data_IF_908340518737
#
_entry.id   IF_908340518737
#
_cell.length_a   1.000
_cell.length_b   1.000
_cell.length_c   1.000
_cell.angle_alpha   90.00
_cell.angle_beta   90.00
_cell.angle_gamma   90.00
#
_symmetry.space_group_name_H-M   'P 1'
#
loop_
_entity.id
_entity.type
_entity.pdbx_description
1 polymer ?
#
# COMPACT_ATOMS: atom_id res chain seq x y z
N UNK A 1 46.64 -0.72 -33.88
CA UNK A 1 46.41 0.55 -34.17
C UNK A 1 44.74 1.02 -33.45
N UNK A 2 45.22 1.74 -31.74
CA UNK A 2 43.94 1.59 -31.11
C UNK A 2 42.93 2.70 -31.74
N UNK A 3 41.42 2.27 -32.04
CA UNK A 3 40.14 2.79 -32.32
C UNK A 3 39.67 3.77 -31.25
N UNK A 4 39.13 5.09 -31.83
CA UNK A 4 38.15 6.01 -30.97
C UNK A 4 37.69 5.12 -29.51
N UNK A 5 36.81 4.08 -30.47
CA UNK A 5 35.66 3.58 -29.44
C UNK A 5 36.47 2.95 -28.46
N UNK A 6 37.57 2.08 -29.20
CA UNK A 6 38.30 1.27 -27.56
C UNK A 6 38.50 2.29 -26.88
N UNK A 7 39.20 3.31 -27.11
CA UNK A 7 39.46 4.34 -26.17
C UNK A 7 38.72 4.90 -25.09
N UNK A 8 37.72 5.34 -25.64
CA UNK A 8 36.68 5.65 -25.21
C UNK A 8 35.71 4.87 -23.60
N UNK A 9 36.22 3.85 -23.91
CA UNK A 9 35.84 2.11 -23.08
C UNK A 9 37.20 2.22 -22.12
N UNK A 10 38.03 2.33 -22.03
CA UNK A 10 39.39 2.59 -20.85
C UNK A 10 39.76 3.57 -20.32
N UNK A 11 38.52 5.05 -20.82
CA UNK A 11 39.19 6.05 -20.00
C UNK A 11 39.17 5.64 -18.18
N UNK A 12 37.60 4.99 -17.59
CA UNK A 12 37.84 4.75 -16.15
C UNK A 12 38.92 3.96 -16.31
N UNK A 13 39.08 2.94 -16.74
CA UNK A 13 40.54 2.14 -15.94
C UNK A 13 41.44 2.78 -16.13
N UNK A 14 42.21 3.39 -16.98
CA UNK A 14 43.16 4.95 -17.28
C UNK A 14 43.38 5.55 -15.90
N UNK A 15 41.87 6.47 -15.70
CA UNK A 15 41.90 6.94 -14.57
C UNK A 15 42.21 6.68 -13.16
N UNK A 16 41.37 5.39 -13.24
CA UNK A 16 41.66 4.52 -11.44
C UNK A 16 42.80 3.57 -11.80
N UNK A 17 43.70 4.03 -12.54
CA UNK A 17 44.85 3.13 -12.59
C UNK A 17 44.89 1.89 -12.79
N UNK A 18 43.75 1.22 -13.26
CA UNK A 18 43.89 -0.13 -13.17
C UNK A 18 44.39 -0.72 -14.65
N UNK A 19 44.45 0.36 -15.38
CA UNK A 19 45.14 -0.60 -16.92
C UNK A 19 46.25 -1.73 -17.26
N UNK A 20 46.44 -2.66 -17.73
CA UNK A 20 47.61 -3.47 -17.96
C UNK A 20 48.45 -2.39 -19.08
N UNK A 21 49.96 -2.63 -18.68
CA UNK A 21 50.80 -2.27 -19.26
C UNK A 21 50.68 -2.34 -21.09
N UNK A 22 50.11 -3.32 -21.20
CA UNK A 22 50.19 -3.03 -22.88
C UNK A 22 48.82 -2.05 -23.76
N UNK A 23 48.07 -2.19 -22.84
CA UNK A 23 46.72 -1.43 -22.92
C UNK A 23 46.99 0.11 -22.68
N UNK A 24 47.90 0.20 -21.56
CA UNK A 24 48.17 1.89 -21.82
C UNK A 24 49.04 2.55 -22.49
N UNK A 25 50.18 1.69 -23.19
CA UNK A 25 50.78 1.79 -23.94
C UNK A 25 50.37 2.56 -25.11
N UNK A 26 49.20 1.32 -25.64
CA UNK A 26 48.33 1.35 -26.65
C UNK A 26 48.01 3.23 -26.48
N UNK A 27 46.67 2.88 -25.30
CA UNK A 27 46.01 4.61 -24.67
C UNK A 27 46.79 6.24 -24.88
N UNK A 28 47.95 5.65 -24.41
CA UNK A 28 49.50 6.85 -24.60
C UNK A 28 49.31 7.52 -25.85
N UNK A 29 49.82 6.14 -26.87
CA UNK A 29 49.94 6.09 -28.05
C UNK A 29 48.66 7.19 -29.00
N UNK A 30 47.71 6.75 -28.87
CA UNK A 30 46.53 6.69 -29.25
C UNK A 30 46.16 8.28 -28.81
N UNK A 31 46.65 8.96 -27.84
CA UNK A 31 46.76 10.38 -27.25
C UNK A 31 47.29 11.09 -28.11
N UNK A 32 48.60 10.76 -28.21
CA UNK A 32 49.99 11.10 -28.83
C UNK A 32 49.27 11.67 -30.43
N UNK A 33 47.97 10.84 -30.96
CA UNK A 33 48.00 10.87 -32.40
C UNK A 33 46.68 11.29 -32.69
N UNK A 34 46.01 11.38 -31.91
CA UNK A 34 44.16 11.60 -31.95
C UNK A 34 43.76 13.03 -31.12
N UNK A 35 43.76 14.67 -32.08
CA UNK A 35 43.36 15.24 -31.03
C UNK A 35 42.06 15.34 -30.90
N UNK A 36 40.42 14.54 -30.79
CA UNK A 36 39.42 14.40 -30.61
C UNK A 36 39.24 13.21 -29.27
N UNK A 37 40.51 12.62 -29.39
CA UNK A 37 40.82 11.38 -27.85
C UNK A 37 41.33 12.17 -26.72
N UNK A 38 42.13 13.13 -27.11
CA UNK A 38 42.97 14.37 -26.32
C UNK A 38 41.83 14.82 -25.49
N UNK A 39 40.79 15.55 -26.35
CA UNK A 39 40.16 16.83 -25.54
C UNK A 39 38.80 16.29 -24.81
N UNK A 40 38.51 15.13 -25.46
CA UNK A 40 37.77 14.21 -24.37
C UNK A 40 38.06 13.75 -22.94
N UNK A 41 39.38 13.29 -23.00
CA UNK A 41 40.30 12.69 -21.97
C UNK A 41 40.02 14.23 -21.24
N UNK A 42 40.52 15.71 -21.37
CA UNK A 42 40.86 16.59 -20.59
C UNK A 42 39.28 17.23 -20.18
N UNK A 43 37.93 16.85 -20.97
CA UNK A 43 36.60 16.93 -20.36
C UNK A 43 35.97 16.26 -20.03
N UNK A 44 37.11 14.95 -19.94
CA UNK A 44 36.65 13.38 -18.34
C UNK A 44 37.55 14.19 -17.13
N UNK A 45 38.51 14.66 -17.25
CA UNK A 45 39.37 14.98 -16.52
C UNK A 45 38.88 16.37 -15.56
N UNK A 46 38.44 17.45 -16.57
CA UNK A 46 38.22 18.73 -16.03
C UNK A 46 36.11 18.47 -15.21
N UNK A 47 35.33 17.11 -15.87
CA UNK A 47 34.27 17.10 -15.28
C UNK A 47 34.34 16.42 -13.75
N UNK A 48 35.74 15.88 -13.67
CA UNK A 48 35.97 15.23 -12.38
C UNK A 48 36.42 16.29 -11.27
N UNK A 49 37.40 17.34 -12.09
CA UNK A 49 37.92 17.94 -11.15
C UNK A 49 36.46 18.64 -10.27
N UNK A 50 35.18 19.18 -11.23
CA UNK A 50 34.38 19.76 -10.99
C UNK A 50 33.54 19.02 -10.19
N UNK A 51 33.56 18.08 -10.36
CA UNK A 51 32.62 16.74 -9.01
C UNK A 51 33.16 16.73 -8.22
N UNK A 52 34.57 16.77 -7.78
CA UNK A 52 35.48 16.46 -6.49
C UNK A 52 35.40 18.08 -5.99
N UNK A 53 34.99 19.49 -6.72
CA UNK A 53 35.03 20.81 -5.83
C UNK A 53 33.74 21.05 -5.11
N UNK A 54 32.83 19.97 -5.55
CA UNK A 54 31.35 20.17 -5.08
C UNK A 54 31.75 20.19 -3.21
N UNK A 55 32.31 19.23 -2.94
CA UNK A 55 33.27 19.03 -1.60
C UNK A 55 32.11 17.27 -1.03
N UNK A 56 32.52 16.40 -0.14
CA UNK A 56 31.36 15.13 0.50
C UNK A 56 29.84 16.50 1.09
N UNK A 57 29.02 16.55 0.14
CA UNK A 57 28.04 17.28 0.01
C UNK A 57 27.16 16.31 1.33
N UNK A 58 26.47 16.52 2.11
CA UNK A 58 26.00 15.78 3.31
C UNK A 58 24.52 15.37 2.86
N UNK A 59 23.89 13.92 2.59
CA UNK A 59 23.14 13.52 2.23
C UNK A 59 21.79 14.16 2.77
N UNK A 60 20.89 14.40 1.85
CA UNK A 60 19.36 15.28 2.21
C UNK A 60 19.23 14.38 3.13
N UNK A 61 18.52 14.72 4.71
CA UNK A 61 17.92 14.37 5.98
C UNK A 61 17.23 13.11 6.06
N UNK A 62 16.04 13.36 4.43
CA UNK A 62 15.22 11.81 4.49
C UNK A 62 15.57 11.17 3.15
N UNK A 63 17.21 10.97 3.12
CA UNK A 63 17.63 10.35 1.83
C UNK A 63 17.68 9.10 2.39
N UNK A 64 17.85 8.38 4.19
CA UNK A 64 17.78 7.27 4.69
C UNK A 64 16.16 6.53 4.26
N UNK A 65 15.09 7.30 4.39
CA UNK A 65 14.11 7.22 4.49
C UNK A 65 13.17 6.61 3.08
N UNK A 66 13.87 7.66 1.96
CA UNK A 66 14.03 7.26 0.68
C UNK A 66 14.73 5.72 0.31
N UNK A 67 15.63 5.54 1.03
CA UNK A 67 16.47 4.12 0.44
C UNK A 67 15.71 3.35 1.31
N UNK A 68 15.22 2.99 2.02
CA UNK A 68 14.55 2.78 3.42
C UNK A 68 13.32 1.75 2.48
N UNK A 69 12.32 3.17 2.04
CA UNK A 69 11.23 2.80 0.84
C UNK A 69 11.78 1.87 -0.37
N UNK A 70 12.86 2.41 -0.86
CA UNK A 70 13.12 1.22 -2.21
C UNK A 70 13.56 0.42 -1.47
N UNK A 71 14.54 0.29 -0.96
CA UNK A 71 14.95 -1.62 -0.34
C UNK A 71 13.95 -1.90 0.41
N UNK A 72 12.97 -1.64 0.52
CA UNK A 72 11.49 -1.58 0.99
C UNK A 72 11.18 -3.22 -0.42
N UNK A 73 11.66 -3.00 -0.96
CA UNK A 73 10.79 -3.77 -2.50
C UNK A 73 12.48 -4.85 -1.97
N UNK A 74 13.33 -4.96 -1.90
CA UNK A 74 14.43 -5.97 -0.84
C UNK A 74 13.71 -6.02 0.66
N UNK A 75 12.84 -5.81 1.46
CA UNK A 75 12.31 -6.15 2.29
C UNK A 75 12.46 -7.73 3.36
N UNK A 76 11.45 -7.82 2.14
CA UNK A 76 11.42 -9.63 3.31
C UNK A 76 12.54 -10.66 2.48
N UNK A 77 13.48 -11.39 3.03
CA UNK A 77 14.30 -12.22 3.24
C UNK A 77 13.43 -13.30 2.15
N UNK A 78 13.93 -14.15 1.51
CA UNK A 78 13.70 -15.31 0.83
C UNK A 78 13.03 -15.96 1.56
N UNK A 79 13.60 -16.41 3.09
CA UNK A 79 13.00 -17.21 3.62
C UNK A 79 11.63 -16.66 4.33
N UNK A 80 11.41 -15.37 4.74
CA UNK A 80 10.21 -15.16 4.91
C UNK A 80 9.25 -15.15 3.80
N UNK A 81 9.61 -14.91 2.46
CA UNK A 81 8.90 -14.98 1.95
C UNK A 81 8.05 -16.64 1.59
N UNK A 82 9.16 -17.55 1.58
CA UNK A 82 8.87 -19.15 1.47
C UNK A 82 8.14 -19.10 2.78
N UNK A 83 7.75 -18.51 4.10
CA UNK A 83 6.99 -19.05 4.98
C UNK A 83 5.66 -18.47 4.26
N UNK A 84 5.09 -17.40 3.86
CA UNK A 84 4.46 -17.11 3.21
C UNK A 84 3.12 -17.75 2.31
N UNK A 85 4.12 -18.78 1.47
CA UNK A 85 3.60 -19.28 0.29
C UNK A 85 2.40 -20.08 0.48
N UNK A 86 2.45 -20.66 1.44
CA UNK A 86 0.85 -21.50 1.66
C UNK A 86 -0.42 -20.98 1.91
N UNK A 87 0.46 -19.61 2.35
CA UNK A 87 -0.92 -18.25 2.86
C UNK A 87 -1.07 -17.96 1.75
N UNK A 88 -0.50 -17.32 0.63
CA UNK A 88 -0.49 -16.86 -0.49
C UNK A 88 -1.72 -17.75 -1.22
N UNK A 89 -1.40 -19.08 -1.50
CA UNK A 89 -2.41 -19.90 -1.68
C UNK A 89 -3.97 -20.25 -1.17
N UNK A 90 -3.79 -20.21 0.06
CA UNK A 90 -4.88 -20.36 0.59
C UNK A 90 -5.87 -18.66 0.67
N UNK A 91 -5.07 -17.89 0.54
CA UNK A 91 -5.36 -17.05 0.02
C UNK A 91 -6.35 -16.08 1.43
N UNK A 92 -5.24 -15.99 2.51
CA UNK A 92 -5.63 -15.83 3.58
C UNK A 92 -4.24 -14.43 3.78
N UNK A 93 -3.46 -13.97 3.00
CA UNK A 93 -2.73 -13.47 3.22
C UNK A 93 -3.17 -11.85 3.34
N UNK A 94 -2.59 -10.93 5.00
CA UNK A 94 -3.35 -9.31 4.74
C UNK A 94 -2.84 -8.84 3.62
N UNK A 95 -3.57 -7.40 3.81
CA UNK A 95 -3.27 -6.66 2.34
C UNK A 95 -1.37 -5.84 2.35
N UNK A 96 -0.61 -5.87 3.47
CA UNK A 96 0.46 -5.41 3.66
C UNK A 96 1.05 -6.44 3.06
N UNK A 97 1.22 -7.64 3.81
CA UNK A 97 1.75 -9.26 3.48
C UNK A 97 1.92 -9.62 2.11
N UNK A 98 0.22 -9.76 1.03
CA UNK A 98 0.19 -9.26 -0.59
C UNK A 98 1.51 -8.74 -0.88
N UNK A 99 1.37 -7.52 -0.55
CA UNK A 99 1.84 -6.70 -1.30
C UNK A 99 3.60 -6.97 -1.07
N UNK A 100 4.06 -7.30 -0.02
CA UNK A 100 5.51 -7.21 -0.24
C UNK A 100 5.68 -8.46 -0.54
N UNK A 101 5.08 -9.79 -0.33
CA UNK A 101 5.25 -10.75 -1.42
C UNK A 101 5.57 -10.38 -3.04
N UNK A 102 4.23 -9.93 -3.64
CA UNK A 102 4.36 -9.23 -5.04
C UNK A 102 6.03 -8.96 -5.30
N UNK A 103 6.07 -7.52 -4.46
CA UNK A 103 7.30 -7.25 -4.78
C UNK A 103 8.63 -8.03 -4.60
N UNK A 104 8.35 -9.18 -3.56
CA UNK A 104 9.58 -9.69 -3.93
C UNK A 104 9.99 -10.75 -4.90
N UNK A 105 8.28 -11.28 -5.31
CA UNK A 105 8.54 -12.08 -6.52
C UNK A 105 8.69 -11.47 -7.75
N UNK A 106 8.87 -10.08 -7.72
CA UNK A 106 9.01 -9.49 -8.77
C UNK A 106 10.44 -9.29 -8.48
N UNK A 107 11.16 -9.01 -7.74
CA UNK A 107 12.68 -8.52 -7.65
C UNK A 107 13.45 -9.80 -7.45
N UNK A 108 12.99 -11.22 -7.23
CA UNK A 108 13.56 -12.28 -6.76
C UNK A 108 13.62 -13.46 -7.92
N UNK A 109 14.71 -13.07 -8.71
CA UNK A 109 14.13 -14.42 -9.75
C UNK A 109 14.17 -15.87 -9.48
N UNK A 110 14.56 -16.10 -8.33
CA UNK A 110 14.86 -17.70 -7.65
C UNK A 110 13.36 -18.02 -6.65
N UNK A 111 12.96 -17.05 -6.10
CA UNK A 111 12.05 -17.20 -5.52
C UNK A 111 10.93 -16.88 -6.63
N UNK A 112 10.80 -16.00 -7.83
CA UNK A 112 9.81 -16.19 -8.67
C UNK A 112 9.39 -17.96 -9.39
N UNK A 113 10.72 -18.41 -9.52
CA UNK A 113 10.38 -19.56 -10.51
C UNK A 113 10.16 -20.50 -9.33
N UNK A 114 10.55 -20.75 -8.08
CA UNK A 114 10.31 -21.73 -6.81
C UNK A 114 8.09 -21.49 -7.00
N UNK A 115 7.94 -20.23 -6.77
CA UNK A 115 6.09 -19.50 -6.98
C UNK A 115 5.91 -20.41 -8.14
N UNK A 116 6.34 -20.09 -9.12
CA UNK A 116 5.75 -20.81 -10.86
C UNK A 116 6.19 -22.09 -11.25
N UNK A 117 7.25 -23.05 -9.93
CA UNK A 117 6.69 -24.54 -10.09
C UNK A 117 5.57 -24.58 -9.13
N UNK A 118 5.42 -24.46 -8.31
CA UNK A 118 4.27 -24.56 -7.03
C UNK A 118 3.30 -24.37 -7.79
N UNK A 119 2.89 -23.06 -8.50
CA UNK A 119 1.53 -22.70 -8.90
C UNK A 119 1.60 -23.97 -10.17
N UNK A 120 2.41 -24.58 -10.84
CA UNK A 120 2.50 -25.36 -11.86
C UNK A 120 1.62 -26.78 -11.42
N UNK A 121 2.57 -27.18 -10.40
CA UNK A 121 1.87 -27.86 -9.51
C UNK A 121 0.56 -28.18 -9.12
N UNK A 122 0.04 -27.32 -8.68
CA UNK A 122 -1.43 -26.63 -8.45
C UNK A 122 -2.45 -27.04 -9.23
N UNK A 123 -1.78 -26.67 -11.10
CA UNK A 123 -2.79 -26.88 -11.79
C UNK A 123 -2.57 -28.00 -12.15
N UNK A 124 -1.93 -28.76 -12.11
CA UNK A 124 -2.13 -30.17 -12.37
C UNK A 124 -2.64 -31.01 -11.41
N UNK A 125 -2.83 -30.68 -10.33
CA UNK A 125 -4.02 -31.23 -9.03
C UNK A 125 -5.27 -30.85 -9.18
N UNK A 126 -5.26 -29.62 -9.63
CA UNK A 126 -6.96 -29.15 -9.99
C UNK A 126 -7.15 -30.06 -11.16
N UNK A 127 -6.48 -30.48 -12.33
CA UNK A 127 -6.86 -31.75 -13.08
C UNK A 127 -6.98 -32.49 -13.24
N UNK A 128 -6.94 -33.35 -11.36
CA UNK A 128 -7.29 -34.41 -11.43
C UNK A 128 -8.75 -34.70 -11.35
N UNK A 129 -9.30 -35.86 -11.49
CA UNK A 129 -10.48 -35.66 -11.14
C UNK A 129 -11.33 -35.82 -9.79
N UNK A 130 -11.98 -35.20 -9.83
CA UNK A 130 -12.42 -34.92 -7.96
C UNK A 130 -12.93 -36.35 -7.56
N UNK A 131 -13.05 -36.47 -6.23
CA UNK A 131 -13.44 -37.96 -5.58
C UNK A 131 -14.84 -37.50 -5.27
N UNK A 132 -15.55 -38.19 -6.08
CA UNK A 132 -16.99 -38.48 -5.88
C UNK A 132 -17.23 -38.72 -3.96
N UNK A 133 -18.35 -37.47 -3.92
CA UNK A 133 -18.62 -37.40 -2.69
C UNK A 133 -19.42 -38.83 -2.41
N UNK A 134 -19.36 -38.81 -1.36
CA UNK A 134 -20.72 -39.87 -0.94
C UNK A 134 -22.01 -39.71 -0.69
N UNK A 135 -23.15 -39.60 -1.08
CA UNK A 135 -24.39 -39.76 -1.39
C UNK A 135 -24.65 -39.22 -0.11
N UNK A 136 -25.81 -38.07 -0.22
CA UNK A 136 -26.12 -37.69 1.10
C UNK A 136 -25.37 -37.20 1.94
N UNK A 137 -24.06 -36.83 1.67
CA UNK A 137 -23.38 -35.84 2.98
C UNK A 137 -23.69 -34.37 2.56
N UNK A 138 -23.94 -33.68 1.87
CA UNK A 138 -24.29 -32.44 1.82
C UNK A 138 -25.82 -32.53 2.52
N UNK A 139 -26.67 -33.14 2.38
CA UNK A 139 -27.79 -33.22 3.31
C UNK A 139 -27.60 -33.57 5.03
N UNK A 140 -26.90 -34.61 5.12
CA UNK A 140 -26.43 -34.50 6.44
C UNK A 140 -25.48 -33.08 6.91
N UNK A 141 -24.98 -32.34 6.21
CA UNK A 141 -23.86 -31.84 6.60
C UNK A 141 -24.61 -30.41 7.06
N UNK A 142 -25.46 -30.21 6.17
CA UNK A 142 -27.03 -29.38 5.91
C UNK A 142 -27.70 -29.15 7.34
N UNK A 143 -28.09 -30.30 7.55
CA UNK A 143 -29.26 -31.08 8.79
C UNK A 143 -28.03 -30.63 10.04
N UNK A 144 -26.77 -31.13 10.13
CA UNK A 144 -26.27 -30.82 10.95
C UNK A 144 -25.65 -29.31 11.26
N UNK A 145 -25.44 -28.35 10.20
CA UNK A 145 -25.17 -27.03 11.05
C UNK A 145 -26.52 -26.18 10.94
N UNK A 146 -27.68 -26.85 10.61
CA UNK A 146 -28.69 -26.45 11.14
C UNK A 146 -29.21 -26.39 12.38
N UNK A 147 -28.92 -28.13 12.97
CA UNK A 147 -29.08 -28.18 14.18
C UNK A 147 -28.62 -27.45 15.25
N UNK A 148 -26.86 -27.07 14.97
CA UNK A 148 -26.02 -26.71 15.75
C UNK A 148 -26.09 -25.17 16.00
N UNK A 149 -26.95 -24.76 14.66
CA UNK A 149 -27.38 -22.89 14.93
C UNK A 149 -28.84 -22.88 15.62
N UNK A 150 -29.74 -23.50 15.74
CA UNK A 150 -30.77 -23.48 16.48
C UNK A 150 -30.32 -24.09 17.92
N UNK A 151 -29.60 -25.18 18.69
CA UNK A 151 -29.71 -25.25 19.92
C UNK A 151 -28.46 -24.05 20.19
N UNK A 152 -27.42 -23.57 19.52
CA UNK A 152 -26.75 -22.20 19.79
C UNK A 152 -28.01 -21.05 20.24
N UNK A 153 -29.48 -21.35 19.56
CA UNK A 153 -30.05 -20.27 19.32
C UNK A 153 -31.44 -20.32 20.88
N UNK A 154 -30.92 -21.70 21.19
CA UNK A 154 -32.19 -22.59 22.28
C UNK A 154 -31.31 -22.39 23.62
N UNK A 155 -29.88 -22.37 23.42
CA UNK A 155 -29.38 -21.40 24.73
C UNK A 155 -29.49 -19.98 25.34
N UNK A 156 -29.50 -19.45 24.00
CA UNK A 156 -29.61 -18.12 24.65
C UNK A 156 -30.63 -17.89 25.10
N UNK A 157 -32.08 -18.13 24.28
CA UNK A 157 -33.24 -18.29 25.19
C UNK A 157 -33.44 -18.70 26.35
N UNK A 158 -32.76 -20.04 26.78
CA UNK A 158 -32.59 -20.31 27.65
C UNK A 158 -31.92 -19.89 29.08
N UNK A 159 -30.59 -18.55 28.84
CA UNK A 159 -29.95 -18.17 29.47
C UNK A 159 -30.97 -17.01 29.44
N UNK A 160 -31.56 -16.21 28.68
CA UNK A 160 -32.14 -15.20 28.97
C UNK A 160 -33.65 -15.59 29.67
N UNK A 161 -34.57 -16.30 29.65
CA UNK A 161 -35.43 -17.06 30.48
C UNK A 161 -35.21 -17.46 32.01
N UNK A 162 -33.94 -18.25 31.89
CA UNK A 162 -33.52 -17.88 33.18
C UNK A 162 -33.22 -17.05 34.00
N UNK A 163 -32.69 -15.96 33.61
CA UNK A 163 -32.41 -14.38 33.62
C UNK A 163 -33.96 -13.79 34.35
N UNK A 164 -35.06 -14.24 33.32
CA UNK A 164 -36.12 -13.46 33.54
C UNK A 164 -36.89 -14.08 34.64
N UNK A 165 -36.80 -14.97 34.60
CA UNK A 165 -37.40 -15.81 36.15
C UNK A 165 -36.36 -15.60 37.57
N UNK A 166 -35.58 -14.84 37.45
CA UNK A 166 -34.53 -15.01 38.37
C UNK A 166 -35.23 -13.72 38.93
N UNK A 167 -35.59 -12.81 37.79
CA UNK A 167 -35.88 -10.85 38.15
C UNK A 167 -37.35 -11.24 38.13
N UNK A 168 -38.42 -11.97 37.81
CA UNK A 168 -39.94 -12.45 38.34
C UNK A 168 -39.33 -12.83 40.19
N UNK A 169 -38.90 -14.01 40.60
CA UNK A 169 -38.68 -14.03 41.79
C UNK A 169 -38.32 -13.22 42.56
N UNK A 170 -37.39 -12.54 42.26
CA UNK A 170 -37.22 -11.40 43.11
C UNK A 170 -37.75 -10.27 43.10
N UNK A 171 -39.07 -10.53 42.86
CA UNK A 171 -40.32 -9.50 42.84
C UNK A 171 -41.30 -10.44 44.14
N UNK A 172 -41.15 -10.98 44.78
CA UNK A 172 -42.09 -11.86 46.28
C UNK A 172 -41.49 -11.53 47.51
N UNK A 173 -39.99 -11.22 47.59
CA UNK A 173 -39.54 -11.02 48.44
C UNK A 173 -40.39 -9.97 49.08
N UNK A 174 -40.54 -9.85 50.70
CA UNK A 174 -41.50 -8.63 50.81
C UNK A 174 -40.25 -7.65 51.19
N UNK A 175 -40.69 -6.40 49.89
CA UNK A 175 -40.50 -5.04 49.96
C UNK A 175 -40.13 -4.20 51.22
N UNK A 176 -39.76 -4.31 52.27
CA UNK A 176 -39.49 -3.53 53.52
C UNK A 176 -38.13 -2.67 53.23
N UNK A 177 -39.17 -1.67 52.29
CA UNK A 177 -37.99 -0.68 52.60
C UNK A 177 -38.80 0.73 51.12
N UNK A 178 -40.08 1.88 51.75
CA UNK A 178 -40.76 2.50 49.81
C UNK A 178 -39.29 3.29 49.81
N UNK A 179 -39.41 4.04 48.68
CA UNK A 179 -38.23 4.66 47.79
C UNK A 179 -37.03 3.77 47.22
N UNK A 180 -37.81 2.86 46.22
CA UNK A 180 -37.40 3.11 44.98
C UNK A 180 -37.23 3.78 44.40
N UNK A 181 -36.13 4.93 44.26
CA UNK A 181 -36.33 6.21 43.34
C UNK A 181 -36.66 6.24 42.53
N UNK A 182 -37.39 6.76 41.64
CA UNK A 182 -38.46 7.04 40.45
C UNK A 182 -37.90 6.86 39.27
N UNK A 183 -36.39 7.29 39.32
CA UNK A 183 -35.30 6.71 38.01
C UNK A 183 -35.01 5.38 37.82
N UNK A 184 -35.06 4.38 38.94
CA UNK A 184 -35.13 3.06 38.96
C UNK A 184 -36.24 3.27 37.94
N UNK A 185 -37.35 3.17 38.13
CA UNK A 185 -38.64 2.68 37.16
C UNK A 185 -38.58 3.25 36.18
N UNK A 186 -38.26 4.28 36.08
CA UNK A 186 -37.99 5.14 34.80
C UNK A 186 -37.16 4.74 33.57
N UNK A 187 -35.87 4.27 34.54
CA UNK A 187 -35.08 3.36 33.85
C UNK A 187 -35.32 2.10 32.78
N UNK A 188 -36.37 1.33 33.98
CA UNK A 188 -36.61 -0.06 33.20
C UNK A 188 -38.10 0.40 32.57
N UNK A 189 -38.43 1.92 32.70
CA UNK A 189 -39.42 1.62 31.23
C UNK A 189 -38.49 2.12 29.96
N UNK A 190 -37.38 3.07 30.16
CA UNK A 190 -36.86 3.52 28.69
C UNK A 190 -36.12 2.48 28.38
N UNK A 191 -35.22 1.19 28.98
CA UNK A 191 -35.15 0.28 28.46
C UNK A 191 -36.37 -0.84 27.78
N UNK A 192 -37.37 -0.75 28.15
CA UNK A 192 -38.44 -1.69 27.85
C UNK A 192 -38.84 -0.88 26.14
N UNK A 193 -39.22 0.54 26.26
CA UNK A 193 -39.27 1.17 25.19
C UNK A 193 -38.34 0.80 24.01
N UNK A 194 -37.11 0.87 24.55
CA UNK A 194 -35.85 0.89 23.51
C UNK A 194 -36.02 -0.33 23.04
N UNK A 195 -36.14 -1.41 23.60
CA UNK A 195 -36.29 -2.73 23.40
C UNK A 195 -37.55 -2.93 22.04
N UNK A 196 -38.53 -2.36 22.75
CA UNK A 196 -39.73 -2.21 21.81
C UNK A 196 -39.30 -1.58 20.69
N UNK A 197 -38.49 -0.53 20.53
CA UNK A 197 -37.83 0.37 19.12
C UNK A 197 -37.01 -0.83 18.92
N UNK A 198 -36.19 -1.38 18.57
CA UNK A 198 -35.16 -2.38 18.56
C UNK A 198 -35.57 -3.51 18.12
N UNK A 199 -36.84 -4.29 18.73
CA UNK A 199 -37.49 -5.07 17.47
C UNK A 199 -38.55 -4.63 16.71
N UNK A 200 -39.44 -3.34 16.47
CA UNK A 200 -40.35 -3.11 16.08
C UNK A 200 -38.97 -2.23 14.54
N UNK A 201 -37.67 -1.67 14.62
CA UNK A 201 -36.83 -1.57 13.69
C UNK A 201 -35.95 -3.00 13.28
N UNK A 202 -36.20 -4.73 14.19
CA UNK A 202 -35.79 -5.75 13.06
C UNK A 202 -36.99 -6.38 12.50
N UNK A 203 -38.08 -6.42 13.04
CA UNK A 203 -39.34 -7.02 12.40
C UNK A 203 -40.21 -6.51 10.97
N UNK A 204 -39.23 -6.82 9.88
CA UNK A 204 -39.64 -6.05 8.43
C UNK A 204 -41.92 -6.41 8.33
N UNK A 205 -42.12 -5.25 7.95
CA UNK A 205 -43.27 -5.39 7.03
C UNK A 205 -44.00 -3.91 7.06
N UNK A 206 -43.68 -3.44 6.34
CA UNK A 206 -45.49 -2.76 6.12
C UNK A 206 -45.31 -0.97 6.44
N UNK A 207 -44.92 -0.35 5.47
CA UNK A 207 -45.40 1.07 4.98
C UNK A 207 -45.17 2.60 5.70
N UNK A 208 -44.66 3.25 5.06
CA UNK A 208 -44.64 4.64 4.90
C UNK A 208 -44.80 5.80 5.97
N UNK A 209 -44.36 7.38 5.77
CA UNK A 209 -43.23 7.80 4.94
C UNK A 209 -42.40 9.19 5.97
N UNK A 210 -41.28 8.66 5.77
CA UNK A 210 -39.88 9.17 6.33
C UNK A 210 -39.59 9.96 5.29
N UNK A 211 -40.27 10.98 4.84
CA UNK A 211 -39.12 11.68 3.95
C UNK A 211 -38.08 12.48 4.28
N UNK A 212 -37.98 13.54 5.77
CA UNK A 212 -36.87 13.86 5.73
C UNK A 212 -35.83 13.61 6.36
N UNK A 213 -35.77 12.09 6.71
CA UNK A 213 -34.27 11.94 7.03
C UNK A 213 -33.47 11.52 5.68
N UNK A 214 -34.02 10.70 4.78
CA UNK A 214 -33.22 10.63 3.27
C UNK A 214 -32.33 11.60 2.76
N UNK A 215 -33.50 13.03 2.81
CA UNK A 215 -32.96 14.16 2.48
C UNK A 215 -31.76 14.51 3.11
N UNK A 216 -31.63 14.49 4.59
CA UNK A 216 -30.15 14.73 5.37
C UNK A 216 -29.32 13.64 4.90
N UNK A 217 -29.74 12.63 4.61
CA UNK A 217 -28.25 11.51 4.08
C UNK A 217 -27.67 11.57 2.69
N UNK A 218 -28.91 12.33 1.58
CA UNK A 218 -28.34 12.71 0.72
C UNK A 218 -27.83 14.62 0.71
N UNK A 219 -28.25 15.23 1.40
CA UNK A 219 -27.51 16.50 1.47
C UNK A 219 -25.95 15.94 2.52
N UNK A 220 -25.63 14.99 3.65
CA UNK A 220 -24.88 14.76 4.13
C UNK A 220 -24.17 13.74 3.27
N UNK A 221 -24.06 12.99 2.05
CA UNK A 221 -23.63 12.49 1.11
C UNK A 221 -23.16 13.72 -0.21
N UNK A 222 -23.47 14.64 -0.74
CA UNK A 222 -23.25 15.66 -1.33
C UNK A 222 -22.59 16.81 -0.95
N UNK A 223 -22.36 16.80 0.62
CA UNK A 223 -21.38 17.55 1.03
C UNK A 223 -20.30 16.67 1.44
N UNK A 224 -20.01 15.46 1.42
CA UNK A 224 -18.80 14.50 1.16
C UNK A 224 -18.30 14.54 -0.12
N UNK A 225 -19.53 14.49 -1.09
CA UNK A 225 -19.06 14.75 -2.74
C UNK A 225 -18.37 15.72 -2.96
N UNK A 226 -19.28 17.36 -2.71
CA UNK A 226 -18.76 18.53 -2.57
C UNK A 226 -17.18 18.34 -1.61
N UNK A 227 -16.57 18.29 -0.76
CA UNK A 227 -15.45 17.98 0.18
C UNK A 227 -14.77 17.32 -0.92
N UNK A 228 -15.29 16.10 -1.42
CA UNK A 228 -14.13 15.30 -2.29
C UNK A 228 -13.82 16.19 -3.69
N UNK A 229 -14.75 17.07 -4.26
CA UNK A 229 -14.36 17.95 -5.23
C UNK A 229 -13.76 18.93 -5.14
N UNK A 230 -13.82 19.91 -3.68
CA UNK A 230 -13.00 20.65 -3.07
C UNK A 230 -11.64 20.12 -2.81
N UNK A 231 -11.07 19.28 -2.61
CA UNK A 231 -9.69 18.88 -2.35
C UNK A 231 -9.29 17.94 -3.45
N UNK A 232 -9.84 18.04 -4.89
CA UNK A 232 -9.68 17.75 -6.23
C UNK A 232 -9.31 18.73 -7.20
N UNK A 233 -9.68 20.16 -6.50
CA UNK A 233 -10.11 21.44 -7.15
C UNK A 233 -8.84 21.86 -6.69
N UNK A 234 -8.90 22.07 -4.86
CA UNK A 234 -7.40 22.39 -4.36
C UNK A 234 -5.79 21.54 -5.08
N UNK A 235 -6.24 20.04 -5.23
CA UNK A 235 -4.99 19.41 -5.57
C UNK A 235 -4.24 20.53 -7.00
N UNK A 236 -6.01 20.28 -7.86
CA UNK A 236 -5.34 21.02 -9.16
C UNK A 236 -5.08 22.30 -9.36
N UNK A 237 -5.53 23.25 -8.41
CA UNK A 237 -4.43 24.55 -7.87
C UNK A 237 -3.69 24.39 -7.92
N UNK A 238 -3.44 23.45 -7.11
CA UNK A 238 -1.77 23.35 -6.19
C UNK A 238 -0.86 23.08 -7.15
N UNK A 239 -1.57 22.08 -8.47
CA UNK A 239 -0.30 21.45 -9.26
C UNK A 239 -0.51 22.54 -10.60
N UNK A 240 -1.58 23.50 -10.79
CA UNK A 240 -1.52 24.75 -11.78
C UNK A 240 -0.44 25.72 -11.51
N UNK A 241 -0.11 26.33 -9.74
CA UNK A 241 0.70 27.00 -9.01
C UNK A 241 2.31 26.94 -9.31
N UNK A 242 2.18 24.89 -9.04
CA UNK A 242 3.60 24.33 -9.16
C UNK A 242 4.06 24.40 -11.10
N UNK A 243 3.28 24.19 -11.96
CA UNK A 243 3.52 24.34 -13.02
C UNK A 243 3.89 25.52 -13.53
N UNK A 244 3.35 26.43 -12.72
CA UNK A 244 3.15 28.38 -13.44
C UNK A 244 5.11 28.33 -13.06
N UNK A 245 5.31 28.02 -11.49
CA UNK A 245 6.42 28.22 -10.60
C UNK A 245 7.38 27.59 -11.56
N UNK A 246 7.12 26.49 -12.05
CA UNK A 246 8.49 26.10 -12.55
C UNK A 246 8.89 26.39 -13.93
N UNK A 247 7.39 26.81 -14.55
CA UNK A 247 7.89 27.84 -16.24
C UNK A 247 8.57 29.02 -15.91
N UNK A 248 8.03 29.69 -14.52
CA UNK A 248 8.82 31.14 -14.32
C UNK A 248 10.04 31.09 -14.13
N UNK A 249 10.34 29.70 -13.17
CA UNK A 249 11.55 29.27 -13.14
C UNK A 249 12.67 28.87 -14.32
N UNK A 250 11.74 28.32 -15.27
CA UNK A 250 13.07 28.05 -16.32
C UNK A 250 13.25 28.80 -17.75
N UNK A 251 12.01 29.89 -17.48
CA UNK A 251 12.16 31.04 -18.43
C UNK A 251 13.09 32.31 -17.64
N UNK A 252 13.26 31.95 -16.41
CA UNK A 252 14.11 32.90 -15.89
C UNK A 252 15.55 32.82 -15.99
N UNK A 253 15.53 31.30 -15.93
CA UNK A 253 16.79 30.62 -16.19
C UNK A 253 17.44 30.71 -17.70
N UNK A 254 16.18 30.62 -18.81
CA UNK A 254 16.60 30.63 -19.63
C UNK A 254 17.22 32.36 -19.96
N UNK A 255 16.19 33.27 -19.47
CA UNK A 255 16.79 35.07 -19.71
C UNK A 255 17.87 35.25 -19.03
N UNK A 256 18.14 34.61 -17.98
CA UNK A 256 19.64 34.57 -17.45
C UNK A 256 20.41 34.13 -17.99
N UNK A 257 20.51 32.76 -18.62
CA UNK A 257 21.67 32.48 -19.83
C UNK A 257 21.84 33.54 -20.94
N UNK A 258 20.48 33.79 -21.78
CA UNK A 258 20.47 34.98 -22.20
C UNK A 258 21.08 36.39 -22.33
N UNK A 259 20.82 36.76 -21.02
CA UNK A 259 21.87 37.89 -20.73
C UNK A 259 23.12 37.59 -20.33
N UNK A 260 23.74 36.67 -19.83
CA UNK A 260 24.75 35.95 -19.89
C UNK A 260 26.03 35.89 -21.13
N UNK A 261 25.24 35.23 -22.61
CA UNK A 261 25.74 35.11 -23.49
C UNK A 261 25.52 36.63 -24.46
N UNK A 262 24.27 37.81 -24.07
CA UNK A 262 24.55 38.91 -24.71
C UNK A 262 25.83 39.67 -23.64
N UNK A 263 26.04 39.42 -22.56
CA UNK A 263 26.98 40.52 -22.49
C UNK A 263 28.57 39.75 -22.85
N UNK A 264 28.30 38.91 -23.36
CA UNK A 264 29.69 37.60 -23.88
C UNK A 264 29.86 38.15 -25.49
N UNK A 265 29.11 38.96 -26.26
CA UNK A 265 28.73 39.31 -27.54
C UNK A 265 28.89 40.82 -27.81
N UNK A 266 28.72 41.48 -26.75
CA UNK A 266 29.29 42.80 -26.81
C UNK A 266 31.03 42.72 -26.82
N UNK A 267 31.19 43.88 -27.96
CA UNK A 267 32.85 43.70 -28.17
C UNK A 267 34.02 44.48 -27.28
#
# INVERSE_FOLDING_TARGET
MMECREFEHLISEYLDGALSAEHAEAFVAHLSSCADCRALLDDVQAALELCRSVGEVEPAPDLDERLRRVLRGAAMSCRAFGELISSYFDGVLTADEYHLFEAHARACARCRRDLEGIAAVTRLLNEVDPVALPEGLNERLLQAVRSAHRDASRSWLRRLRRRWAAWRLGWGAPLRSPLLPRWAMAMVLCAATFGLLVVNLSGGGGRVPVRPAIARLFERAAEMRVEGERVVEHLGQWRAQVSTLLRAFRSDRERSGEALEKERSSP
#
